data_IF_300732427713
#
_entry.id   IF_300732427713
#
_cell.length_a   1.000
_cell.length_b   1.000
_cell.length_c   1.000
_cell.angle_alpha   90.00
_cell.angle_beta   90.00
_cell.angle_gamma   90.00
#
_symmetry.space_group_name_H-M   'P 1'
#
loop_
_entity.id
_entity.type
_entity.pdbx_description
1 polymer ?
#
# COMPACT_ATOMS: atom_id res chain seq x y z
N UNK A 1 -20.30 -7.95 27.84
CA UNK A 1 -21.32 -8.36 26.68
C UNK A 1 -21.69 -7.65 25.12
N UNK A 2 -22.40 -6.69 25.63
CA UNK A 2 -22.34 -6.03 24.23
C UNK A 2 -21.41 -5.66 23.52
N UNK A 3 -20.01 -5.08 24.06
CA UNK A 3 -18.77 -5.20 23.12
C UNK A 3 -18.13 -6.41 22.33
N UNK A 4 -18.42 -7.18 23.19
CA UNK A 4 -18.02 -9.09 22.68
C UNK A 4 -19.20 -9.10 21.45
N UNK A 5 -20.42 -8.94 21.91
CA UNK A 5 -21.22 -9.32 20.67
C UNK A 5 -20.85 -8.32 19.24
N UNK A 6 -20.58 -6.92 19.49
CA UNK A 6 -20.21 -6.19 18.15
C UNK A 6 -18.78 -6.68 17.79
N UNK A 7 -17.87 -7.42 18.68
CA UNK A 7 -16.44 -7.56 18.23
C UNK A 7 -16.75 -9.20 17.22
N UNK A 8 -17.31 -9.75 17.48
CA UNK A 8 -17.71 -11.00 17.28
C UNK A 8 -18.68 -10.70 15.65
N UNK A 9 -19.76 -9.90 15.58
CA UNK A 9 -19.93 -9.62 14.44
C UNK A 9 -19.30 -8.42 13.51
N UNK A 10 -18.11 -7.25 13.88
CA UNK A 10 -17.09 -7.53 12.90
C UNK A 10 -16.43 -8.22 12.40
N UNK A 11 -16.00 -9.39 13.31
CA UNK A 11 -15.59 -10.35 12.66
C UNK A 11 -15.84 -11.16 11.73
N UNK A 12 -17.20 -11.59 12.14
CA UNK A 12 -17.96 -12.44 10.88
C UNK A 12 -18.64 -11.59 9.74
N UNK A 13 -18.59 -10.44 9.60
CA UNK A 13 -18.78 -9.38 8.91
C UNK A 13 -17.10 -9.70 7.68
N UNK A 14 -16.01 -9.00 8.51
CA UNK A 14 -14.68 -9.46 8.19
C UNK A 14 -14.07 -10.58 7.38
N UNK A 15 -14.50 -11.35 8.14
CA UNK A 15 -14.35 -12.91 7.35
C UNK A 15 -15.05 -13.61 6.32
N UNK A 16 -16.57 -13.05 6.32
CA UNK A 16 -17.63 -14.08 5.84
C UNK A 16 -17.43 -13.29 3.89
N UNK A 17 -16.69 -12.40 3.56
CA UNK A 17 -16.38 -12.34 2.26
C UNK A 17 -15.22 -11.25 2.60
N UNK A 18 -13.42 -12.25 2.98
CA UNK A 18 -12.69 -11.87 2.82
C UNK A 18 -12.30 -11.14 1.60
N UNK A 19 -12.46 -12.05 0.35
CA UNK A 19 -11.96 -12.01 -0.82
C UNK A 19 -12.84 -10.33 -1.52
N UNK A 20 -13.55 -10.10 -1.77
CA UNK A 20 -14.13 -8.59 -1.66
C UNK A 20 -13.42 -7.65 -0.84
N UNK A 21 -13.62 -7.95 0.40
CA UNK A 21 -12.16 -7.07 1.53
C UNK A 21 -11.32 -6.60 1.28
N UNK A 22 -10.35 -7.85 0.75
CA UNK A 22 -9.06 -7.93 0.15
C UNK A 22 -8.84 -6.86 -1.39
N UNK A 23 -9.87 -6.92 -2.42
CA UNK A 23 -10.16 -5.98 -3.59
C UNK A 23 -10.10 -5.06 -2.99
N UNK A 24 -11.57 -4.56 -2.39
CA UNK A 24 -11.36 -3.64 -2.01
C UNK A 24 -10.50 -2.39 -1.18
N UNK A 25 -10.02 -2.87 -0.16
CA UNK A 25 -8.24 -2.37 0.04
C UNK A 25 -7.75 -2.43 -1.20
N UNK A 26 -6.94 -3.29 -1.77
CA UNK A 26 -6.04 -2.99 -2.71
C UNK A 26 -6.65 -1.98 -3.94
N UNK A 27 -8.10 -1.92 -4.00
CA UNK A 27 -8.45 -0.94 -5.01
C UNK A 27 -8.12 0.37 -4.03
N UNK A 28 -8.35 0.66 -3.10
CA UNK A 28 -8.56 1.58 -2.15
C UNK A 28 -6.67 2.62 -2.19
N UNK A 29 -5.48 1.33 -1.68
CA UNK A 29 -4.31 1.39 -1.90
C UNK A 29 -3.83 2.32 -3.19
N UNK A 30 -4.34 1.58 -4.04
CA UNK A 30 -3.81 1.82 -5.88
C UNK A 30 -4.40 3.18 -6.11
N UNK A 31 -5.44 3.44 -5.59
CA UNK A 31 -6.19 4.42 -5.86
C UNK A 31 -5.70 5.89 -5.55
N UNK A 32 -5.14 5.68 -4.20
CA UNK A 32 -4.46 6.54 -3.19
C UNK A 32 -3.17 6.58 -3.74
N UNK A 33 -1.90 6.09 -3.74
CA UNK A 33 -0.93 5.66 -3.59
C UNK A 33 -0.69 5.67 -5.29
N UNK A 34 -1.06 5.29 -6.47
CA UNK A 34 -0.89 5.02 -7.69
C UNK A 34 -0.23 5.72 -8.32
N UNK A 35 0.44 7.35 -7.82
CA UNK A 35 1.03 8.14 -8.42
C UNK A 35 2.16 8.51 -7.52
N UNK A 36 2.65 7.73 -6.67
CA UNK A 36 4.01 7.48 -5.77
C UNK A 36 5.10 6.80 -6.93
N UNK A 37 6.27 7.15 -6.66
CA UNK A 37 7.27 6.79 -7.24
C UNK A 37 7.48 5.59 -7.64
N UNK A 38 7.03 4.92 -6.64
CA UNK A 38 7.57 3.07 -6.64
C UNK A 38 6.46 2.43 -7.56
N UNK A 39 5.21 2.86 -7.22
CA UNK A 39 4.12 2.43 -8.01
C UNK A 39 4.43 2.39 -9.39
N UNK A 40 4.42 4.24 -9.42
CA UNK A 40 5.12 4.27 -11.26
C UNK A 40 5.79 3.89 -11.79
N UNK A 41 6.82 3.64 -11.36
CA UNK A 41 8.03 2.68 -11.73
C UNK A 41 7.77 1.29 -12.38
N UNK A 42 6.69 0.89 -12.07
CA UNK A 42 5.75 -0.20 -12.43
C UNK A 42 4.48 -0.39 -13.28
N UNK A 43 3.87 1.21 -13.27
CA UNK A 43 2.63 0.92 -13.63
C UNK A 43 2.41 1.93 -14.49
N UNK A 44 3.86 2.53 -14.87
CA UNK A 44 3.68 3.86 -15.57
C UNK A 44 2.47 4.06 -17.20
N UNK A 45 2.91 2.40 -17.83
CA UNK A 45 2.21 2.46 -18.83
C UNK A 45 0.55 2.23 -18.91
N UNK A 46 -0.26 2.41 -17.45
CA UNK A 46 -1.37 2.07 -17.44
C UNK A 46 -2.20 3.16 -17.62
N UNK A 47 -3.23 3.91 -18.10
CA UNK A 47 -4.07 4.89 -18.27
C UNK A 47 -5.21 4.66 -17.66
N UNK A 48 -5.80 3.36 -16.82
CA UNK A 48 -6.74 2.93 -16.61
C UNK A 48 -6.47 2.74 -15.14
N UNK A 49 -7.72 2.39 -14.41
CA UNK A 49 -7.77 2.03 -12.92
C UNK A 49 -6.75 0.12 -12.90
N UNK A 50 -6.07 0.41 -12.18
CA UNK A 50 -5.36 -0.92 -11.85
C UNK A 50 -6.16 -2.13 -11.22
N UNK A 51 -6.27 -2.86 -12.19
CA UNK A 51 -7.12 -4.04 -11.27
C UNK A 51 -6.35 -5.09 -10.63
N UNK A 52 -6.81 -5.82 -10.16
CA UNK A 52 -5.93 -6.79 -8.93
C UNK A 52 -4.99 -7.58 -9.98
N UNK A 53 -5.45 -8.37 -11.14
CA UNK A 53 -4.86 -9.10 -12.04
C UNK A 53 -3.35 -8.38 -12.82
N UNK A 54 -3.66 -6.90 -13.12
CA UNK A 54 -2.57 -5.93 -13.61
C UNK A 54 -1.46 -5.81 -12.16
N UNK A 55 -2.00 -5.59 -11.54
CA UNK A 55 -1.40 -5.53 -9.64
C UNK A 55 0.05 -6.44 -9.57
N UNK A 56 -0.82 -7.52 -9.66
CA UNK A 56 0.01 -9.06 -9.80
C UNK A 56 0.76 -9.03 -10.60
N UNK A 57 0.99 -9.05 -11.84
CA UNK A 57 1.74 -9.32 -13.09
C UNK A 57 2.89 -8.01 -13.43
N UNK A 58 2.73 -6.90 -12.25
CA UNK A 58 3.30 -5.48 -12.98
C UNK A 58 4.08 -5.43 -11.99
N UNK A 59 3.78 -5.48 -10.60
CA UNK A 59 3.75 -4.73 -9.35
C UNK A 59 5.32 -6.08 -8.99
N UNK A 60 6.86 -6.93 -8.84
CA UNK A 60 6.99 -7.80 -8.23
C UNK A 60 7.29 -7.79 -6.83
N UNK A 61 7.24 -9.38 -6.29
CA UNK A 61 7.29 -9.34 -5.26
C UNK A 61 8.61 -9.27 -4.58
N UNK A 62 8.70 -8.53 -3.83
CA UNK A 62 10.03 -7.98 -3.24
C UNK A 62 10.28 -8.23 -1.34
N UNK A 63 11.56 -7.84 -1.49
CA UNK A 63 12.03 -8.30 0.34
C UNK A 63 12.10 -6.89 0.93
N UNK A 64 13.05 -6.71 2.11
CA UNK A 64 13.55 -5.20 3.02
C UNK A 64 14.52 -4.67 2.27
N UNK A 65 15.41 -5.45 1.35
CA UNK A 65 16.40 -5.57 0.76
C UNK A 65 16.56 -4.61 -0.30
N UNK A 66 15.19 -4.64 -1.09
CA UNK A 66 14.67 -4.23 -2.22
C UNK A 66 14.74 -2.39 -2.34
N UNK A 67 14.24 -1.99 -0.94
CA UNK A 67 13.85 -0.99 -0.18
C UNK A 67 14.48 -0.52 0.84
N UNK A 68 15.95 -1.53 1.32
CA UNK A 68 16.74 -0.39 2.40
C UNK A 68 16.80 0.88 1.83
N UNK A 69 17.63 1.00 0.99
CA UNK A 69 18.30 2.62 0.97
C UNK A 69 17.14 3.64 0.67
N UNK A 70 16.63 3.34 0.16
CA UNK A 70 14.88 4.32 -0.17
C UNK A 70 14.43 4.42 1.09
N UNK A 71 14.61 3.26 2.58
CA UNK A 71 13.74 4.09 3.55
C UNK A 71 15.28 4.73 4.25
N UNK A 72 16.26 4.37 4.19
CA UNK A 72 17.27 4.85 4.41
C UNK A 72 17.39 6.26 4.29
N UNK A 73 17.34 6.64 2.90
CA UNK A 73 17.21 7.74 2.37
C UNK A 73 16.07 8.68 3.04
N UNK A 74 14.42 8.53 2.99
CA UNK A 74 13.96 9.09 3.76
C UNK A 74 14.16 8.62 5.49
N UNK A 75 14.72 8.50 6.26
CA UNK A 75 14.71 8.55 7.44
C UNK A 75 16.13 9.86 7.50
N UNK A 76 16.89 9.97 7.03
CA UNK A 76 17.76 10.77 6.87
C UNK A 76 16.75 11.94 6.50
N UNK A 77 16.06 12.18 6.16
CA UNK A 77 15.31 13.59 5.73
C UNK A 77 15.23 13.64 4.36
N UNK A 78 16.38 13.03 3.42
CA UNK A 78 16.16 13.20 1.74
C UNK A 78 14.73 12.89 1.60
N UNK A 79 14.11 13.44 1.09
CA UNK A 79 13.08 13.86 -0.16
C UNK A 79 13.20 13.40 -1.19
N UNK A 80 12.77 12.76 -2.45
CA UNK A 80 13.87 12.91 -3.78
C UNK A 80 13.66 14.17 -4.18
N UNK A 81 14.54 14.12 -5.02
CA UNK A 81 15.06 16.03 -5.38
C UNK A 81 13.55 16.40 -6.63
N UNK A 82 12.59 15.13 -6.74
CA UNK A 82 11.23 15.72 -7.39
C UNK A 82 10.44 15.93 -6.87
N UNK A 83 10.20 16.02 -5.34
CA UNK A 83 8.66 16.46 -4.29
C UNK A 83 7.24 15.35 -4.36
N UNK A 84 8.08 14.44 -5.27
CA UNK A 84 7.32 12.97 -5.28
C UNK A 84 6.99 12.40 -4.83
N UNK A 85 6.36 11.64 -3.57
CA UNK A 85 6.02 10.72 -2.78
C UNK A 85 7.06 9.85 -3.68
N UNK A 86 7.09 8.90 -2.33
CA UNK A 86 7.90 7.36 -2.90
C UNK A 86 7.50 6.46 -2.61
N UNK A 87 7.01 6.19 -1.05
CA UNK A 87 5.57 4.70 -0.94
C UNK A 87 4.67 5.34 -0.54
N UNK A 88 3.80 6.69 -0.18
CA UNK A 88 3.06 6.91 0.59
C UNK A 88 2.76 8.39 0.18
N UNK A 89 1.87 8.98 0.03
CA UNK A 89 1.28 10.05 -0.33
C UNK A 89 1.31 11.10 0.76
N UNK A 90 0.98 9.97 1.84
CA UNK A 90 0.95 10.64 3.52
C UNK A 90 2.33 10.24 3.88
N UNK A 91 2.78 11.74 5.04
CA UNK A 91 3.76 11.50 5.39
C UNK A 91 4.18 10.37 6.45
N UNK A 92 5.40 10.03 6.14
CA UNK A 92 6.13 8.60 7.01
C UNK A 92 6.48 9.22 8.86
N UNK A 93 5.42 8.81 9.31
CA UNK A 93 5.42 9.20 11.18
C UNK A 93 6.65 8.45 12.00
N UNK A 94 6.65 7.66 11.68
CA UNK A 94 7.56 6.96 12.40
C UNK A 94 8.46 5.16 11.84
N UNK A 95 9.13 4.69 11.96
CA UNK A 95 9.46 3.28 11.46
C UNK A 95 9.76 2.62 12.44
N UNK A 96 8.49 1.45 12.68
CA UNK A 96 8.39 0.28 13.78
C UNK A 96 9.11 -0.63 13.54
N UNK A 97 10.21 -0.17 14.25
CA UNK A 97 11.40 -1.92 14.56
C UNK A 97 10.85 -2.89 15.50
N UNK A 98 10.75 -4.19 15.07
CA UNK A 98 10.79 -5.22 15.79
C UNK A 98 11.95 -5.83 16.51
#
# INVERSE_FOLDING_TARGET
MAADEEILKKLEESTKDATRHQLEALQTILERHGGVSYLQSHLRDYHAPVDAATFRRSVPLSCYDDYADHLSRMADGHLDDHDQPLLSVDPLLCFFYR
#
